data_IF_513813168672
#
_entry.id   IF_513813168672
#
_cell.length_a   1.000
_cell.length_b   1.000
_cell.length_c   1.000
_cell.angle_alpha   90.00
_cell.angle_beta   90.00
_cell.angle_gamma   90.00
#
_symmetry.space_group_name_H-M   'P 1'
#
loop_
_entity.id
_entity.type
_entity.pdbx_description
1 polymer ?
#
# COMPACT_ATOMS: atom_id res chain seq x y z
N UNK A 1 7.76 -20.11 -49.32
CA UNK A 1 7.83 -19.65 -47.44
C UNK A 1 7.26 -20.78 -46.92
N UNK A 2 7.86 -21.88 -45.74
CA UNK A 2 7.33 -22.85 -45.32
C UNK A 2 6.06 -22.52 -44.99
N UNK A 3 5.03 -23.63 -44.64
CA UNK A 3 3.44 -23.69 -44.05
C UNK A 3 3.88 -23.14 -42.67
N UNK A 4 4.92 -23.86 -41.85
CA UNK A 4 4.99 -23.61 -40.59
C UNK A 4 5.57 -22.03 -40.31
N UNK A 5 5.79 -21.31 -41.39
CA UNK A 5 5.93 -19.82 -41.01
C UNK A 5 4.80 -19.32 -40.74
N UNK A 6 3.81 -19.48 -41.69
CA UNK A 6 2.53 -19.41 -41.88
C UNK A 6 1.75 -19.01 -40.59
N UNK A 7 1.76 -20.62 -39.93
CA UNK A 7 1.04 -20.75 -38.91
C UNK A 7 1.79 -20.18 -38.08
N UNK A 8 3.24 -19.89 -37.75
CA UNK A 8 3.79 -19.30 -36.22
C UNK A 8 2.79 -18.11 -36.50
N UNK A 9 3.41 -16.90 -37.43
CA UNK A 9 2.97 -15.63 -37.85
C UNK A 9 1.43 -15.69 -37.59
N UNK A 10 0.71 -16.56 -37.66
CA UNK A 10 -0.56 -16.26 -37.33
C UNK A 10 -0.54 -16.79 -36.24
N UNK A 11 -0.35 -17.34 -35.68
CA UNK A 11 -0.33 -17.70 -33.92
C UNK A 11 0.03 -16.82 -33.66
N UNK A 12 1.10 -16.43 -34.10
CA UNK A 12 1.79 -14.74 -32.82
C UNK A 12 0.76 -13.58 -33.10
N UNK A 13 0.38 -13.33 -34.23
CA UNK A 13 -0.54 -12.33 -34.74
C UNK A 13 -1.89 -12.52 -33.89
N UNK A 14 -2.43 -13.88 -33.87
CA UNK A 14 -3.65 -13.57 -32.75
C UNK A 14 -2.90 -13.83 -31.37
N UNK A 15 -2.18 -14.66 -30.72
CA UNK A 15 -1.55 -13.84 -29.37
C UNK A 15 -1.64 -12.68 -29.17
N UNK A 16 -0.83 -12.37 -30.30
CA UNK A 16 -1.02 -10.20 -29.93
C UNK A 16 -2.24 -9.70 -29.66
N UNK A 17 -2.85 -10.12 -30.92
CA UNK A 17 -4.52 -9.43 -30.63
C UNK A 17 -5.42 -9.84 -29.32
N UNK A 18 -5.19 -11.17 -29.01
CA UNK A 18 -5.97 -11.44 -27.51
C UNK A 18 -5.30 -10.75 -26.45
N UNK A 19 -3.60 -10.70 -26.21
CA UNK A 19 -3.23 -9.55 -25.59
C UNK A 19 -3.60 -8.15 -25.53
N UNK A 20 -3.66 -7.51 -27.07
CA UNK A 20 -4.65 -6.54 -27.12
C UNK A 20 -5.68 -6.07 -26.43
N UNK A 21 -6.71 -7.50 -26.85
CA UNK A 21 -8.02 -7.25 -26.32
C UNK A 21 -8.05 -7.38 -24.82
N UNK A 22 -7.23 -8.33 -24.22
CA UNK A 22 -7.24 -7.97 -22.55
C UNK A 22 -7.13 -7.09 -22.24
N UNK A 23 -5.95 -6.55 -22.41
CA UNK A 23 -5.21 -4.84 -22.17
C UNK A 23 -6.31 -3.72 -22.33
N UNK A 24 -7.06 -3.90 -23.11
CA UNK A 24 -7.93 -3.32 -23.80
C UNK A 24 -9.37 -3.41 -23.07
N UNK A 25 -9.69 -4.52 -22.34
CA UNK A 25 -10.71 -4.74 -21.08
C UNK A 25 -10.55 -4.35 -19.83
N UNK A 26 -8.88 -4.44 -19.68
CA UNK A 26 -8.71 -4.35 -18.06
C UNK A 26 -8.60 -2.74 -17.96
N UNK A 27 -8.23 -2.23 -18.83
CA UNK A 27 -8.37 -0.49 -19.00
C UNK A 27 -9.36 -0.03 -18.77
N UNK A 28 -10.28 -0.52 -19.73
CA UNK A 28 -12.28 -0.49 -19.56
C UNK A 28 -12.43 -0.67 -18.55
N UNK A 29 -12.66 -1.85 -17.88
CA UNK A 29 -12.95 -1.85 -16.41
C UNK A 29 -12.83 -0.93 -15.69
N UNK A 30 -10.95 -0.67 -15.32
CA UNK A 30 -10.29 0.24 -14.45
C UNK A 30 -11.10 1.98 -14.88
N UNK A 31 -11.04 2.34 -15.75
CA UNK A 31 -11.77 3.49 -16.26
C UNK A 31 -13.48 3.82 -16.50
N UNK A 32 -14.06 2.73 -16.34
CA UNK A 32 -15.49 2.66 -15.78
C UNK A 32 -15.63 2.53 -14.42
N UNK A 33 -15.11 2.10 -13.66
CA UNK A 33 -14.64 1.88 -11.87
C UNK A 33 -14.53 3.70 -11.59
N UNK A 34 -13.93 4.23 -12.26
CA UNK A 34 -13.01 5.35 -11.49
C UNK A 34 -14.20 6.26 -12.35
N UNK A 35 -14.75 6.19 -13.30
CA UNK A 35 -15.37 7.31 -14.27
C UNK A 35 -17.17 7.38 -13.10
N UNK A 36 -17.40 5.76 -12.64
CA UNK A 36 -18.53 5.72 -11.92
C UNK A 36 -18.37 6.39 -10.36
N UNK A 37 -17.41 5.98 -9.74
CA UNK A 37 -16.56 6.41 -8.46
C UNK A 37 -16.76 7.97 -8.31
N UNK A 38 -16.05 8.92 -9.57
CA UNK A 38 -16.41 10.15 -9.56
C UNK A 38 -17.56 10.69 -9.54
N UNK A 39 -18.19 9.87 -10.44
CA UNK A 39 -20.00 10.56 -10.82
C UNK A 39 -20.55 10.61 -9.75
N UNK A 40 -20.82 9.56 -8.72
CA UNK A 40 -21.07 9.56 -7.58
C UNK A 40 -21.24 9.67 -6.43
N UNK A 41 -19.80 10.08 -6.40
CA UNK A 41 -18.83 10.24 -5.11
C UNK A 41 -18.43 11.89 -5.47
N UNK A 42 -18.39 12.84 -6.46
CA UNK A 42 -18.32 14.10 -6.35
C UNK A 42 -18.94 14.63 -5.78
N UNK A 43 -21.16 14.26 -6.23
CA UNK A 43 -22.09 15.11 -5.57
C UNK A 43 -22.11 15.39 -4.49
N UNK A 44 -21.41 14.24 -3.71
CA UNK A 44 -21.54 14.13 -2.19
C UNK A 44 -20.49 15.17 -1.16
N UNK A 45 -19.13 15.16 -2.25
CA UNK A 45 -18.02 15.88 -1.42
C UNK A 45 -18.28 17.34 -1.03
N UNK A 46 -18.47 17.83 -0.43
CA UNK A 46 -18.79 19.29 0.43
C UNK A 46 -17.06 19.28 1.59
N UNK A 47 -17.07 20.70 1.81
CA UNK A 47 -15.92 21.09 2.92
C UNK A 47 -16.97 20.43 4.32
N UNK A 48 -17.96 20.76 4.42
CA UNK A 48 -18.47 19.73 5.87
C UNK A 48 -17.78 18.29 5.59
N UNK A 49 -17.73 17.33 4.86
CA UNK A 49 -17.19 16.15 4.26
C UNK A 49 -15.71 15.60 5.20
N UNK A 50 -14.95 16.95 4.64
CA UNK A 50 -13.91 17.35 5.40
C UNK A 50 -13.34 17.29 6.78
N UNK A 51 -14.32 18.27 7.08
CA UNK A 51 -14.25 18.78 8.94
C UNK A 51 -15.66 18.59 9.86
N UNK A 52 -16.57 18.16 9.59
CA UNK A 52 -17.49 17.69 10.47
C UNK A 52 -17.29 16.17 10.43
N UNK A 53 -17.66 15.31 11.56
CA UNK A 53 -18.27 14.49 12.06
C UNK A 53 -19.30 13.72 11.39
N UNK A 54 -19.75 12.27 11.75
CA UNK A 54 -20.29 11.44 10.75
C UNK A 54 -21.68 12.05 11.42
N UNK A 55 -22.70 12.30 11.14
CA UNK A 55 -24.36 12.91 12.12
C UNK A 55 -24.97 11.33 11.81
N UNK A 56 -26.01 11.35 13.03
CA UNK A 56 -27.15 10.07 13.20
C UNK A 56 -27.60 9.82 12.02
N UNK A 57 -28.17 8.69 11.46
CA UNK A 57 -29.31 8.41 10.47
C UNK A 57 -30.16 8.97 10.19
N UNK A 58 -30.63 9.48 9.17
CA UNK A 58 -32.00 10.58 8.88
C UNK A 58 -31.62 12.14 9.18
N UNK A 59 -30.58 12.70 9.57
CA UNK A 59 -29.58 14.04 9.67
C UNK A 59 -29.00 14.13 8.49
N UNK A 60 -29.39 15.14 7.88
CA UNK A 60 -28.81 15.51 6.63
C UNK A 60 -27.16 16.14 6.82
N UNK A 61 -26.43 16.28 5.83
CA UNK A 61 -25.32 16.68 6.46
C UNK A 61 -24.05 15.67 7.26
N UNK A 62 -23.70 16.12 7.72
CA UNK A 62 -21.93 15.15 8.58
C UNK A 62 -20.77 15.10 7.49
N UNK A 63 -20.02 14.70 7.96
CA UNK A 63 -18.48 14.08 7.25
C UNK A 63 -17.78 13.03 7.75
N UNK A 64 -17.04 13.07 7.06
CA UNK A 64 -15.86 11.94 7.46
C UNK A 64 -14.45 12.41 8.39
N UNK A 65 -14.32 13.01 8.54
CA UNK A 65 -13.23 14.09 9.37
C UNK A 65 -12.26 13.08 10.13
N UNK A 66 -13.22 12.48 11.43
CA UNK A 66 -12.39 11.56 11.79
C UNK A 66 -11.90 10.33 11.43
N UNK A 67 -12.74 10.03 10.19
CA UNK A 67 -12.28 8.58 9.61
C UNK A 67 -10.57 8.83 8.86
N UNK A 68 -10.89 9.90 7.98
CA UNK A 68 -9.94 10.62 7.79
C UNK A 68 -8.19 10.84 8.88
N UNK A 69 -8.69 11.62 9.76
CA UNK A 69 -7.57 11.69 10.36
C UNK A 69 -7.02 10.06 11.50
N UNK A 70 -8.09 9.40 11.06
CA UNK A 70 -7.66 7.78 11.78
C UNK A 70 -7.19 7.03 10.90
N UNK A 71 -8.00 7.20 9.58
CA UNK A 71 -6.51 6.82 8.65
C UNK A 71 -5.32 7.36 8.52
N UNK A 72 -4.46 8.36 8.66
CA UNK A 72 -3.62 8.91 8.69
C UNK A 72 -2.77 8.49 9.87
N UNK A 73 -2.95 8.20 10.76
CA UNK A 73 -2.86 7.74 12.27
C UNK A 73 -2.66 6.07 11.97
N UNK A 74 -3.27 5.32 11.52
CA UNK A 74 -3.42 4.05 11.28
C UNK A 74 -1.98 3.78 10.52
N UNK A 75 -1.72 4.71 9.42
CA UNK A 75 -0.47 4.49 8.28
C UNK A 75 0.23 5.00 8.62
N UNK A 76 0.20 6.32 9.50
CA UNK A 76 1.18 6.40 10.17
C UNK A 76 2.42 5.24 10.97
N UNK A 77 1.41 4.79 11.88
CA UNK A 77 1.69 3.80 12.50
C UNK A 77 2.55 2.38 12.35
N UNK A 78 1.33 2.34 11.02
CA UNK A 78 2.38 0.96 10.17
C UNK A 78 3.11 1.29 9.48
N UNK A 79 3.68 2.55 8.90
CA UNK A 79 4.95 2.74 8.26
C UNK A 79 5.86 3.03 9.09
N UNK A 80 5.71 3.49 10.54
CA UNK A 80 6.91 3.62 11.18
C UNK A 80 7.75 2.69 12.12
N UNK A 81 6.92 1.28 12.04
CA UNK A 81 7.73 -0.22 11.84
C UNK A 81 7.63 -1.02 10.70
N UNK A 82 6.77 -1.11 10.21
CA UNK A 82 6.55 -1.95 8.92
C UNK A 82 7.86 -1.63 7.59
N UNK A 83 8.45 0.06 7.50
CA UNK A 83 8.86 0.13 6.48
C UNK A 83 10.02 0.19 6.62
N UNK A 84 10.85 0.18 8.21
CA UNK A 84 12.69 0.29 8.48
C UNK A 84 12.32 -1.71 8.81
N UNK A 85 11.54 -2.81 8.97
CA UNK A 85 11.56 -3.95 9.30
C UNK A 85 12.01 -4.09 7.69
N UNK A 86 10.92 -4.38 6.85
CA UNK A 86 10.78 -4.23 5.06
C UNK A 86 12.10 -4.25 4.76
N UNK A 87 12.59 -2.47 4.96
CA UNK A 87 13.41 -1.79 4.19
C UNK A 87 15.23 -2.94 4.86
N UNK A 88 15.24 -2.66 5.92
CA UNK A 88 16.44 -3.99 6.58
C UNK A 88 16.65 -5.32 6.45
N UNK A 89 15.37 -5.80 6.35
CA UNK A 89 15.46 -7.62 5.53
C UNK A 89 15.41 -7.22 4.09
N UNK A 90 15.10 -6.45 3.50
CA UNK A 90 15.46 -6.69 1.99
C UNK A 90 17.08 -6.37 1.97
N UNK A 91 17.43 -5.61 2.72
CA UNK A 91 19.05 -5.49 2.63
C UNK A 91 19.79 -6.53 2.91
N UNK A 92 19.58 -6.96 3.66
CA UNK A 92 19.62 -8.46 4.31
C UNK A 92 19.82 -9.56 2.93
N UNK A 93 18.45 -9.68 2.64
CA UNK A 93 18.02 -10.64 1.48
C UNK A 93 18.92 -10.22 0.45
N UNK A 94 18.63 -9.26 -0.09
CA UNK A 94 19.80 -8.74 -1.24
C UNK A 94 21.37 -9.35 -0.96
N UNK A 95 21.69 -8.71 -0.34
CA UNK A 95 23.46 -8.80 -0.30
C UNK A 95 23.93 -10.27 0.60
N UNK A 96 23.13 -10.87 1.27
CA UNK A 96 23.27 -12.48 1.85
C UNK A 96 22.24 -13.11 1.79
N UNK A 97 22.19 -13.06 0.11
CA UNK A 97 21.36 -14.34 -0.51
C UNK A 97 21.80 -15.76 -0.49
N UNK A 98 22.64 -16.17 -0.26
CA UNK A 98 23.57 -17.37 -0.30
C UNK A 98 23.04 -17.99 1.04
N UNK A 99 22.53 -17.69 2.23
CA UNK A 99 22.57 -17.63 3.13
C UNK A 99 20.98 -18.85 3.59
N UNK A 100 20.98 -19.80 4.32
CA UNK A 100 19.77 -20.60 4.77
C UNK A 100 18.89 -19.59 5.73
N UNK A 101 19.18 -18.43 6.45
CA UNK A 101 18.12 -17.77 6.87
C UNK A 101 17.83 -17.16 6.01
N UNK A 102 18.43 -16.31 4.61
CA UNK A 102 17.94 -15.00 4.02
C UNK A 102 16.62 -16.48 3.03
N UNK A 103 17.21 -17.77 3.07
CA UNK A 103 16.16 -18.48 2.85
C UNK A 103 14.67 -18.55 3.03
N UNK A 104 14.59 -19.06 4.39
CA UNK A 104 13.89 -19.41 5.31
C UNK A 104 12.99 -17.47 5.61
N UNK A 105 13.55 -16.43 5.41
CA UNK A 105 12.93 -15.39 5.56
C UNK A 105 12.36 -14.87 4.52
N UNK A 106 12.73 -15.20 3.46
CA UNK A 106 11.94 -15.11 1.84
C UNK A 106 11.08 -15.98 1.80
N UNK A 107 11.51 -17.32 2.32
CA UNK A 107 9.91 -17.78 2.29
C UNK A 107 8.83 -17.90 3.15
N UNK A 108 9.15 -17.07 4.51
CA UNK A 108 8.18 -16.62 5.23
C UNK A 108 7.59 -15.21 4.60
N UNK A 109 8.26 -14.71 3.98
CA UNK A 109 7.57 -13.03 3.82
C UNK A 109 6.57 -13.59 2.38
N UNK A 110 7.16 -14.24 1.49
CA UNK A 110 6.08 -15.26 0.44
C UNK A 110 5.03 -15.35 0.80
N UNK A 111 5.30 -16.11 2.10
CA UNK A 111 3.75 -16.94 3.05
C UNK A 111 2.84 -15.85 3.35
N UNK A 112 3.44 -14.10 4.13
CA UNK A 112 2.97 -13.95 4.59
C UNK A 112 1.83 -12.64 3.89
N UNK A 113 2.43 -12.91 2.20
CA UNK A 113 1.90 -12.20 1.59
C UNK A 113 0.68 -12.99 0.38
N UNK A 114 0.94 -13.72 0.99
CA UNK A 114 -0.22 -14.80 0.30
C UNK A 114 -1.50 -15.18 1.37
N UNK A 115 -1.20 -14.35 3.12
CA UNK A 115 -1.87 -15.00 3.87
C UNK A 115 -3.32 -14.11 3.82
N UNK A 116 -4.66 -14.70 3.53
CA UNK A 116 -5.81 -13.58 3.81
C UNK A 116 -5.74 -12.50 4.59
N UNK A 117 -6.13 -11.17 4.59
CA UNK A 117 -5.77 -10.07 5.58
C UNK A 117 -6.29 -10.03 6.66
N UNK A 118 -7.80 -10.78 6.43
CA UNK A 118 -8.81 -11.24 7.32
C UNK A 118 -7.94 -11.57 9.27
N UNK A 119 -7.31 -12.98 8.75
CA UNK A 119 -6.16 -13.82 9.31
C UNK A 119 -5.26 -13.14 9.93
N UNK A 120 -4.72 -12.31 9.26
CA UNK A 120 -3.70 -11.30 10.12
C UNK A 120 -4.66 -10.23 10.67
N UNK A 121 -5.37 -9.83 10.46
CA UNK A 121 -6.37 -9.30 11.70
C UNK A 121 -6.70 -10.20 12.62
N UNK A 122 -7.50 -11.08 12.61
CA UNK A 122 -7.53 -12.14 14.08
C UNK A 122 -6.05 -12.40 14.53
N UNK A 123 -5.16 -12.23 13.88
CA UNK A 123 -3.66 -12.96 14.51
C UNK A 123 -3.46 -11.38 15.42
N UNK A 124 -4.00 -10.51 14.83
CA UNK A 124 -3.22 -9.00 15.46
C UNK A 124 -4.22 -8.70 16.79
N UNK A 125 -5.55 -9.30 16.49
CA UNK A 125 -6.48 -9.33 17.71
C UNK A 125 -6.13 -10.10 19.12
N UNK A 126 -5.67 -11.35 18.38
CA UNK A 126 -4.80 -12.47 19.25
C UNK A 126 -4.08 -11.66 20.16
N UNK A 127 -2.90 -10.97 19.67
CA UNK A 127 -1.84 -10.57 20.38
C UNK A 127 -1.78 -9.16 20.97
N UNK A 128 -2.65 -8.22 20.28
CA UNK A 128 -2.90 -6.90 21.14
C UNK A 128 -4.28 -6.68 21.68
N UNK A 129 -5.89 -7.05 21.07
CA UNK A 129 -6.62 -6.17 21.64
C UNK A 129 -6.93 -7.75 22.81
N UNK A 130 -6.72 -8.79 22.91
CA UNK A 130 -7.16 -9.49 23.64
C UNK A 130 -6.42 -9.51 24.95
N UNK A 131 -4.94 -9.18 24.99
CA UNK A 131 -4.59 -8.89 26.23
C UNK A 131 -4.56 -7.87 27.13
N UNK A 132 -5.07 -6.37 25.75
CA UNK A 132 -5.25 -5.32 26.31
C UNK A 132 -6.68 -4.66 26.88
N UNK A 133 -7.55 -5.92 26.10
CA UNK A 133 -8.80 -6.11 26.39
C UNK A 133 -10.05 -4.77 26.14
N UNK A 134 -9.11 -4.22 24.86
CA UNK A 134 -9.75 -2.59 24.07
C UNK A 134 -8.82 -2.54 22.91
N UNK A 135 -9.83 -2.05 21.90
CA UNK A 135 -9.92 -1.81 20.27
C UNK A 135 -9.22 -0.49 20.70
N UNK A 136 -7.96 -0.86 19.59
CA UNK A 136 -7.01 1.01 19.49
C UNK A 136 -6.19 0.64 18.56
N UNK A 137 -5.96 2.07 18.16
CA UNK A 137 -5.40 2.57 16.66
C UNK A 137 -4.05 2.22 16.98
N UNK A 138 -3.30 1.83 18.18
CA UNK A 138 -2.18 0.68 18.06
C UNK A 138 -2.02 -0.43 17.76
N UNK A 139 -3.39 -1.01 18.27
CA UNK A 139 -3.54 -2.39 17.41
C UNK A 139 -3.93 -2.24 16.18
N UNK A 140 -4.65 -1.33 15.17
CA UNK A 140 -4.49 -1.20 13.67
C UNK A 140 -3.34 -1.05 13.23
N UNK A 141 -2.90 0.03 13.39
CA UNK A 141 -1.40 0.29 13.28
C UNK A 141 -0.58 -1.11 12.87
N UNK A 142 -0.51 -1.83 14.55
CA UNK A 142 0.25 -2.90 14.44
C UNK A 142 -0.12 -4.22 13.23
N UNK A 143 -1.59 -4.72 12.95
CA UNK A 143 -1.96 -5.23 12.04
C UNK A 143 -1.77 -4.96 10.77
N UNK A 144 -1.99 -3.06 10.32
CA UNK A 144 -1.48 -3.35 8.84
C UNK A 144 -0.02 -2.94 8.81
N UNK A 145 0.84 -2.85 9.79
CA UNK A 145 2.21 -3.03 9.45
C UNK A 145 2.83 -4.28 9.68
N UNK A 146 1.76 -5.16 9.86
CA UNK A 146 2.69 -6.43 9.87
C UNK A 146 2.30 -6.81 8.27
N UNK A 147 1.32 -6.51 7.73
CA UNK A 147 0.81 -6.82 6.24
C UNK A 147 1.81 -5.59 5.80
N UNK A 148 2.30 -4.93 5.74
CA UNK A 148 3.01 -3.73 5.10
C UNK A 148 4.92 -4.29 4.97
N UNK A 149 5.27 -5.14 6.63
CA UNK A 149 6.50 -5.50 6.07
C UNK A 149 6.85 -6.56 4.75
N UNK A 150 6.13 -7.56 4.91
CA UNK A 150 6.75 -8.77 3.53
C UNK A 150 6.60 -8.31 2.32
N UNK A 151 5.35 -6.97 1.81
CA UNK A 151 5.22 -6.10 0.61
C UNK A 151 6.51 -5.12 0.62
N UNK A 152 6.74 -4.35 1.67
CA UNK A 152 8.38 -3.64 1.64
C UNK A 152 9.33 -4.22 1.61
N UNK A 153 9.54 -5.35 1.99
CA UNK A 153 10.74 -6.32 1.96
C UNK A 153 10.89 -6.69 0.23
N UNK A 154 9.92 -7.68 -0.14
CA UNK A 154 9.68 -7.96 -1.45
C UNK A 154 10.12 -7.49 -2.51
N UNK A 155 9.40 -6.38 -2.45
CA UNK A 155 9.30 -5.35 -3.62
C UNK A 155 11.18 -4.65 -3.79
N UNK A 156 11.30 -4.06 -2.02
CA UNK A 156 12.68 -3.49 -1.99
C UNK A 156 14.02 -4.46 -2.56
N UNK A 157 13.75 -5.43 -1.96
CA UNK A 157 14.91 -6.60 -2.56
C UNK A 157 15.40 -6.58 -3.68
N UNK A 158 13.99 -6.60 -4.67
CA UNK A 158 14.07 -6.77 -6.20
C UNK A 158 14.81 -5.55 -6.67
N UNK A 159 14.58 -4.22 -6.16
CA UNK A 159 15.18 -3.14 -6.51
C UNK A 159 16.50 -3.18 -6.43
N UNK A 160 17.10 -3.94 -4.93
CA UNK A 160 18.02 -3.58 -4.74
C UNK A 160 19.20 -4.65 -5.55
N UNK A 161 18.80 -5.52 -5.67
CA UNK A 161 18.88 -6.69 -6.26
C UNK A 161 19.62 -6.28 -7.89
N UNK A 162 18.25 -5.16 -8.13
CA UNK A 162 18.65 -4.98 -10.21
C UNK A 162 19.88 -3.88 -9.82
N UNK A 163 20.34 -3.27 -9.25
CA UNK A 163 21.73 -2.99 -8.85
C UNK A 163 22.80 -3.39 -9.54
N UNK A 164 23.50 -2.98 -10.73
CA UNK A 164 24.83 -3.92 -11.20
C UNK A 164 25.62 -4.23 -10.38
N UNK A 165 25.95 -5.60 -10.44
CA UNK A 165 27.43 -6.59 -9.10
C UNK A 165 28.72 -5.57 -9.74
N UNK A 166 29.23 -5.36 -10.57
CA UNK A 166 30.18 -3.94 -10.98
C UNK A 166 30.54 -3.19 -10.17
N UNK A 167 29.32 -2.44 -9.83
CA UNK A 167 28.74 -1.26 -9.09
C UNK A 167 29.82 -1.69 -7.54
N UNK A 168 29.04 -3.01 -7.04
CA UNK A 168 29.43 -3.13 -5.33
C UNK A 168 31.31 -4.10 -5.62
N UNK A 169 31.88 -4.26 -6.67
CA UNK A 169 32.82 -4.80 -7.14
C UNK A 169 33.71 -3.32 -7.06
N UNK A 170 33.79 -2.55 -7.49
CA UNK A 170 34.37 -1.38 -7.63
C UNK A 170 34.54 -0.23 -6.64
N UNK A 171 33.54 0.00 -6.41
CA UNK A 171 33.54 0.49 -5.09
C UNK A 171 34.46 -0.60 -3.77
N UNK A 172 34.46 -2.01 -3.67
CA UNK A 172 34.80 -2.65 -2.57
C UNK A 172 36.43 -2.97 -3.23
N UNK A 173 36.58 -2.83 -4.63
CA UNK A 173 38.38 -2.53 -4.64
C UNK A 173 39.08 -0.73 -5.10
N UNK A 174 38.10 -0.02 -4.55
CA UNK A 174 38.63 1.41 -3.62
C UNK A 174 38.80 1.08 -2.09
N UNK A 175 38.29 -0.24 -1.52
CA UNK A 175 38.55 -0.11 0.06
C UNK A 175 37.63 -0.03 0.47
N UNK A 176 36.32 0.74 -0.05
CA UNK A 176 35.30 0.40 0.96
C UNK A 176 34.91 -0.88 1.11
N UNK A 177 34.86 -0.74 2.69
CA UNK A 177 33.82 -1.88 3.24
C UNK A 177 32.54 -2.44 2.92
N UNK A 178 32.20 -3.75 2.97
CA UNK A 178 30.55 -3.93 2.67
C UNK A 178 29.24 -3.38 2.82
N UNK A 179 29.55 -2.60 4.28
CA UNK A 179 28.27 -1.59 4.47
C UNK A 179 28.69 -0.56 3.72
N UNK A 180 29.22 0.09 3.75
CA UNK A 180 29.71 1.51 3.43
C UNK A 180 29.27 1.68 1.96
N UNK A 181 29.57 0.58 1.18
CA UNK A 181 29.46 0.22 -0.20
C UNK A 181 27.71 -0.12 -0.09
N UNK A 182 27.08 -0.51 0.13
CA UNK A 182 25.58 -0.85 0.62
C UNK A 182 25.21 0.75 0.91
N UNK A 183 25.77 1.71 2.03
CA UNK A 183 24.94 2.80 2.30
C UNK A 183 25.10 3.82 1.42
N UNK A 184 26.17 4.08 0.68
CA UNK A 184 26.53 4.79 -0.45
C UNK A 184 26.80 4.88 -1.47
N UNK A 185 26.67 3.59 -2.08
CA UNK A 185 26.40 3.16 -3.08
C UNK A 185 24.90 2.04 -3.70
N UNK A 186 24.87 1.62 -2.91
CA UNK A 186 23.52 0.66 -3.29
C UNK A 186 22.67 1.00 -3.40
N UNK A 187 22.35 1.58 -1.89
CA UNK A 187 20.99 2.37 -1.85
C UNK A 187 20.83 3.34 -2.30
N UNK A 188 21.70 4.13 -2.66
CA UNK A 188 21.95 5.13 -3.14
C UNK A 188 20.88 5.20 -4.54
N UNK A 189 21.75 4.03 -5.52
CA UNK A 189 21.99 3.54 -6.65
C UNK A 189 20.35 3.18 -6.59
N UNK A 190 19.87 2.40 -6.31
CA UNK A 190 18.33 1.86 -5.86
C UNK A 190 17.22 2.69 -5.57
N UNK A 191 17.60 4.25 -4.86
CA UNK A 191 17.00 5.18 -4.11
C UNK A 191 15.34 5.24 -4.75
N UNK A 192 15.41 5.49 -6.01
CA UNK A 192 13.90 5.48 -6.72
C UNK A 192 12.85 3.87 -6.76
N UNK A 193 13.90 3.31 -7.29
CA UNK A 193 13.05 1.60 -7.14
C UNK A 193 12.97 1.13 -5.45
N UNK A 194 13.27 1.83 -4.82
CA UNK A 194 12.88 1.21 -2.88
C UNK A 194 12.10 2.27 -2.40
N UNK A 195 11.59 3.51 -3.18
CA UNK A 195 10.68 5.03 -2.44
C UNK A 195 9.57 4.09 -3.46
N UNK A 196 9.56 3.49 -4.57
CA UNK A 196 8.36 3.05 -5.15
C UNK A 196 7.97 1.60 -4.74
N UNK A 197 8.74 0.75 -3.91
CA UNK A 197 8.64 -0.63 -3.55
C UNK A 197 7.87 0.12 -2.41
N UNK A 198 7.93 1.04 -1.01
CA UNK A 198 7.02 2.00 0.12
C UNK A 198 5.92 2.03 -0.32
N UNK A 199 5.91 3.15 -1.47
CA UNK A 199 5.00 3.50 -1.70
C UNK A 199 3.73 2.64 -2.49
N UNK A 200 4.22 1.64 -2.94
CA UNK A 200 3.06 0.16 -3.14
C UNK A 200 2.81 -0.37 -2.14
N UNK A 201 3.59 -0.64 -0.90
CA UNK A 201 3.28 -0.98 0.03
C UNK A 201 2.21 0.09 1.04
N UNK A 202 2.11 1.26 0.64
CA UNK A 202 1.55 2.24 1.78
C UNK A 202 0.30 1.81 0.58
N UNK A 203 -0.05 2.54 -0.67
CA UNK A 203 -1.24 2.51 -1.52
C UNK A 203 -2.06 0.81 -0.91
N UNK A 204 -1.33 -0.18 -1.17
CA UNK A 204 -1.75 -1.08 -0.52
C UNK A 204 -2.70 -1.55 0.18
N UNK A 205 -1.61 -1.04 1.59
CA UNK A 205 -2.57 -0.99 3.08
C UNK A 205 -3.36 -0.20 3.47
N UNK A 206 -3.37 1.25 3.35
CA UNK A 206 -4.04 1.68 2.83
C UNK A 206 -5.40 2.09 2.55
N UNK A 207 -5.78 0.82 1.46
CA UNK A 207 -7.12 0.67 1.40
C UNK A 207 -7.69 -0.76 1.83
N UNK A 208 -7.16 -1.35 2.84
CA UNK A 208 -7.62 -2.46 3.52
C UNK A 208 -8.02 -2.50 4.89
N UNK A 209 -9.50 -3.22 5.17
CA UNK A 209 -10.50 -2.85 5.93
C UNK A 209 -10.92 -4.38 6.82
N UNK A 210 -10.39 -5.34 6.48
CA UNK A 210 -10.44 -6.80 7.22
C UNK A 210 -9.83 -6.43 8.50
N UNK A 211 -8.15 -6.41 8.88
CA UNK A 211 -7.45 -6.51 9.65
C UNK A 211 -8.20 -5.36 10.60
N UNK A 212 -8.74 -4.11 10.75
CA UNK A 212 -8.83 -3.22 10.87
C UNK A 212 -10.37 -3.66 11.97
N UNK A 213 -11.72 -3.93 11.41
CA UNK A 213 -12.69 -4.69 12.03
C UNK A 213 -12.35 -5.00 13.02
N UNK A 214 -11.13 -5.85 13.43
CA UNK A 214 -10.97 -6.64 14.60
C UNK A 214 -9.51 -6.04 15.44
N UNK A 215 -9.45 -5.10 15.00
CA UNK A 215 -8.38 -3.91 15.90
C UNK A 215 -8.50 -2.75 15.55
N UNK A 216 -9.12 -1.78 15.34
CA UNK A 216 -9.15 -0.58 15.40
C UNK A 216 -10.28 -0.51 15.40
N UNK A 217 -11.71 -0.96 14.90
CA UNK A 217 -13.12 -1.51 15.00
C UNK A 217 -13.38 -0.23 14.69
N UNK A 218 -13.25 0.78 14.96
CA UNK A 218 -14.23 2.41 14.41
C UNK A 218 -14.31 3.13 15.33
N UNK A 219 -14.83 4.51 14.95
CA UNK A 219 -15.50 5.29 16.42
C UNK A 219 -16.15 6.55 15.55
N UNK A 220 -17.55 7.11 15.91
CA UNK A 220 -17.87 8.18 14.87
C UNK A 220 -17.56 9.09 15.92
N UNK A 221 -17.16 9.60 16.88
CA UNK A 221 -16.03 10.40 17.70
C UNK A 221 -14.65 10.82 17.15
N UNK A 222 -14.07 11.98 17.56
CA UNK A 222 -13.05 12.57 17.70
C UNK A 222 -12.16 10.66 18.80
N UNK A 223 -10.99 10.46 18.00
CA UNK A 223 -10.09 9.04 18.78
C UNK A 223 -8.85 10.41 19.09
N UNK A 224 -8.55 11.18 20.10
CA UNK A 224 -7.65 11.92 20.28
C UNK A 224 -6.55 11.08 20.87
N UNK A 225 -6.26 9.83 21.67
CA UNK A 225 -5.64 8.99 21.47
C UNK A 225 -5.25 7.76 20.80
N UNK A 226 -4.03 7.35 21.31
CA UNK A 226 -3.35 5.98 20.27
C UNK A 226 -3.52 4.89 20.88
N UNK A 227 -4.02 4.60 22.15
CA UNK A 227 -4.91 3.70 22.64
C UNK A 227 -6.44 3.33 22.76
N UNK A 228 -6.99 3.98 21.90
CA UNK A 228 -8.59 3.77 21.86
C UNK A 228 -9.02 3.48 20.26
N UNK A 229 -10.57 3.02 20.19
CA UNK A 229 -10.97 2.71 18.97
C UNK A 229 -10.73 3.49 18.17
N UNK A 230 -10.55 4.04 16.59
CA UNK A 230 -10.52 4.66 15.51
C UNK A 230 -11.43 4.29 14.41
N UNK A 231 -11.66 5.53 13.30
CA UNK A 231 -12.53 5.30 12.61
C UNK A 231 -11.66 5.15 11.47
N UNK A 232 -11.60 4.80 10.66
CA UNK A 232 -10.96 4.58 9.00
C UNK A 232 -11.52 4.62 7.68
N UNK A 233 -11.30 5.17 6.92
CA UNK A 233 -11.57 5.10 5.53
C UNK A 233 -12.19 4.15 5.34
N UNK A 234 -11.33 2.63 5.14
CA UNK A 234 -12.08 1.76 4.48
C UNK A 234 -13.10 1.15 5.31
N UNK A 235 -12.91 1.15 6.32
CA UNK A 235 -13.96 0.70 7.46
C UNK A 235 -15.23 1.59 7.04
N UNK A 236 -15.66 2.42 7.45
CA UNK A 236 -16.67 3.42 6.88
C UNK A 236 -17.03 3.12 5.72
N UNK A 237 -16.17 3.30 4.45
CA UNK A 237 -16.70 2.83 3.20
C UNK A 237 -17.56 1.51 3.49
N UNK A 238 -16.55 0.70 4.03
CA UNK A 238 -17.26 -0.81 4.00
C UNK A 238 -18.88 -0.75 5.02
N UNK A 239 -19.01 -0.14 6.13
CA UNK A 239 -20.32 -0.11 7.06
C UNK A 239 -21.42 0.69 6.90
N UNK A 240 -21.13 1.90 5.79
CA UNK A 240 -21.96 2.73 5.00
C UNK A 240 -22.30 1.80 3.73
N UNK A 241 -21.45 1.41 2.53
CA UNK A 241 -22.21 0.90 1.93
C UNK A 241 -23.36 -0.54 2.12
N UNK A 242 -22.91 -1.03 3.00
CA UNK A 242 -23.87 -2.29 3.44
C UNK A 242 -25.32 -1.85 4.40
N UNK A 243 -25.32 -0.20 4.86
CA UNK A 243 -26.44 -0.23 5.34
C UNK A 243 -27.47 0.55 4.58
N UNK A 244 -28.54 0.14 5.13
CA UNK A 244 -30.07 0.32 4.07
C UNK A 244 -30.37 1.61 4.00
N UNK A 245 -29.37 3.10 3.81
CA UNK A 245 -29.20 4.28 3.48
C UNK A 245 -29.00 4.66 2.46
N UNK A 246 -29.75 5.17 1.73
CA UNK A 246 -29.51 6.10 0.37
C UNK A 246 -27.96 7.30 0.41
N UNK A 247 -28.61 8.07 1.56
CA UNK A 247 -27.31 9.29 1.84
C UNK A 247 -25.96 8.42 2.37
N UNK A 248 -25.84 7.34 3.34
CA UNK A 248 -24.58 6.44 3.47
C UNK A 248 -24.13 6.10 2.59
N UNK A 249 -25.16 5.50 1.45
CA UNK A 249 -24.29 4.60 -0.11
C UNK A 249 -23.18 6.28 -0.62
N UNK A 250 -23.88 7.28 -0.83
CA UNK A 250 -23.54 8.45 -1.15
C UNK A 250 -22.09 8.87 -0.70
N UNK A 251 -21.92 8.96 0.98
CA UNK A 251 -21.03 9.31 1.73
C UNK A 251 -20.07 7.94 1.36
N UNK A 252 -20.43 6.70 1.23
CA UNK A 252 -19.26 5.78 0.74
C UNK A 252 -18.83 6.12 -0.27
N UNK A 253 -19.36 6.34 -1.89
CA UNK A 253 -19.17 6.58 -2.84
C UNK A 253 -18.05 8.18 -2.34
N UNK A 254 -18.60 8.95 -1.99
CA UNK A 254 -17.44 9.97 -1.72
C UNK A 254 -16.33 9.83 -0.58
N UNK A 255 -16.01 8.85 0.17
CA UNK A 255 -15.26 8.31 1.10
C UNK A 255 -14.25 8.01 0.05
N UNK A 256 -14.61 7.08 -1.11
CA UNK A 256 -13.50 6.07 -1.74
C UNK A 256 -13.29 6.90 -2.73
N UNK A 257 -13.84 8.31 -3.17
CA UNK A 257 -12.90 8.85 -3.75
C UNK A 257 -12.28 9.71 -3.17
N UNK A 258 -12.17 10.08 -1.90
CA UNK A 258 -11.35 11.06 -0.79
C UNK A 258 -10.12 9.74 -0.63
N UNK A 259 -10.32 8.19 -0.58
CA UNK A 259 -9.43 7.67 -0.11
C UNK A 259 -8.50 7.76 -1.20
N UNK A 260 -8.76 7.49 -2.38
CA UNK A 260 -8.46 7.23 -4.24
C UNK A 260 -7.50 8.37 -4.00
N UNK A 261 -8.18 9.70 -3.98
CA UNK A 261 -7.79 11.00 -4.73
C UNK A 261 -6.48 11.18 -3.44
N UNK A 262 -6.32 10.80 -2.27
CA UNK A 262 -5.46 10.62 -0.94
C UNK A 262 -4.35 10.25 -1.42
N UNK A 263 -4.50 8.75 -1.82
CA UNK A 263 -3.28 7.61 -2.38
C UNK A 263 -2.55 8.26 -3.46
N UNK A 264 -3.53 8.96 -4.55
CA UNK A 264 -2.82 9.59 -5.66
C UNK A 264 -1.99 10.48 -5.16
N UNK A 265 -2.17 11.68 -4.63
CA UNK A 265 -1.92 12.79 -4.54
C UNK A 265 -0.53 12.32 -3.70
N UNK A 266 -0.64 11.70 -2.41
CA UNK A 266 1.00 11.02 -1.96
C UNK A 266 1.99 10.70 -2.79
N UNK A 267 1.08 9.58 -4.18
CA UNK A 267 2.06 9.21 -4.73
C UNK A 267 3.23 10.26 -5.70
N UNK A 268 1.92 11.21 -6.09
CA UNK A 268 2.28 12.32 -7.23
C UNK A 268 3.07 13.07 -6.41
N UNK A 269 2.88 13.28 -5.17
CA UNK A 269 3.92 14.88 -4.53
C UNK A 269 5.58 13.52 -4.13
N UNK A 270 5.19 12.28 -4.12
CA UNK A 270 6.74 11.74 -3.27
C UNK A 270 7.29 12.00 -4.63
N UNK A 271 6.98 10.78 -6.07
CA UNK A 271 7.67 10.85 -6.96
C UNK A 271 8.24 12.53 -7.58
N UNK A 272 6.95 13.55 -7.34
CA UNK A 272 7.51 14.81 -7.64
C UNK A 272 9.01 15.60 -7.21
N UNK A 273 8.53 15.28 -5.50
CA UNK A 273 10.14 15.71 -4.66
C UNK A 273 11.49 14.31 -5.43
N UNK A 274 11.25 13.37 -5.42
CA UNK A 274 12.33 12.61 -6.25
C UNK A 274 12.72 12.85 -7.56
N UNK A 275 11.76 13.33 -8.56
CA UNK A 275 12.55 13.89 -9.84
C UNK A 275 13.18 15.12 -9.60
N UNK A 276 13.24 15.81 -8.68
CA UNK A 276 14.00 17.45 -8.48
C UNK A 276 15.11 17.04 -7.68
N UNK A 277 15.07 15.72 -6.95
CA UNK A 277 16.06 15.65 -5.92
C UNK A 277 17.63 15.28 -6.12
N UNK A 278 17.54 14.39 -7.75
CA UNK A 278 18.98 14.44 -8.22
C UNK A 278 19.09 14.23 -9.39
N UNK A 279 19.54 15.56 -10.38
CA UNK A 279 20.41 16.05 -11.17
C UNK A 279 21.65 15.38 -11.27
N UNK A 280 21.58 13.97 -11.33
CA UNK A 280 23.02 13.40 -11.44
C UNK A 280 23.35 14.28 -13.10
N UNK A 281 24.74 14.89 -12.83
CA UNK A 281 25.15 15.29 -13.99
C UNK A 281 25.80 14.65 -15.12
N UNK A 282 25.12 14.82 -15.94
CA UNK A 282 25.21 14.19 -17.46
C UNK A 282 26.67 14.61 -18.05
N UNK A 283 27.87 13.89 -17.51
CA UNK A 283 28.88 14.26 -18.41
C UNK A 283 28.61 13.08 -19.69
#
# INVERSE_FOLDING_TARGET
MSTRLRWRKFVSGFMLTMTGVCAVVAVSVLFFILGYLVFHGGTSISWSFFTRLPTPVGEAGGGMANAIVGSAKLLMLASLFGVPIGFFGAIYLAEFSGSTTAFIVRYAADLLNGVPSIVIGIFAYSLVVLPFKHFSTLAGGFALGLMMIPITLRSTEEFLRAVPNALREAAMALGASKWKTIATVIVPAAYRGILTAILLAFARVAGETAPLLFTAFGNRFWSPGWNQPTASLPVMIFTYAIAPYEDWHRQAWAAGLVLLGLILAINIVARAILSRGIAVPRS
#
